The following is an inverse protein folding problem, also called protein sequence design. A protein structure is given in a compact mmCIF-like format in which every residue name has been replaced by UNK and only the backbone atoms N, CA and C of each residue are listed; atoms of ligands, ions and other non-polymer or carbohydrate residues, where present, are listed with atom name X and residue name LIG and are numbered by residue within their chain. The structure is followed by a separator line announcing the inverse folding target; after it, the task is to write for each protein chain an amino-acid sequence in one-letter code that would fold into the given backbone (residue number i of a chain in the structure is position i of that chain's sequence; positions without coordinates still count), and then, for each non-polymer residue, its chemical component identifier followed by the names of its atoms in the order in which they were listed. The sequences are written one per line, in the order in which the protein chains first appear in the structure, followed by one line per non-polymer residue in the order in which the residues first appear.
data_IF_435368189645
#
_entry.id   IF_435368189645
#
_cell.length_a   1.000
_cell.length_b   1.000
_cell.length_c   1.000
_cell.angle_alpha   90.00
_cell.angle_beta   90.00
_cell.angle_gamma   90.00
#
_symmetry.space_group_name_H-M   'P 1'
#
loop_
_entity.id
_entity.type
_entity.pdbx_description
1 polymer ?
#
# COMPACT_ATOMS: atom_id res chain seq x y z
N UNK A 1 11.33 14.28 16.92
CA UNK A 1 11.05 13.58 15.52
C UNK A 1 12.73 13.27 15.32
N UNK A 2 12.76 12.23 14.88
CA UNK A 2 14.65 11.89 14.05
C UNK A 2 13.85 12.76 12.71
N UNK A 3 15.28 13.15 12.37
CA UNK A 3 15.16 13.60 10.82
C UNK A 3 15.57 12.71 10.02
N UNK A 4 14.18 11.88 9.63
CA UNK A 4 14.70 10.44 8.48
C UNK A 4 14.51 11.54 7.24
N UNK A 5 16.29 11.35 7.03
CA UNK A 5 16.83 11.59 5.10
C UNK A 5 16.57 10.73 4.23
N UNK A 6 16.38 10.96 2.93
CA UNK A 6 16.00 9.99 1.96
C UNK A 6 17.17 8.94 2.03
N UNK A 7 19.00 9.25 2.22
CA UNK A 7 19.93 8.66 2.07
C UNK A 7 19.92 8.03 3.34
N UNK A 8 19.12 7.73 3.75
CA UNK A 8 19.73 6.86 5.73
C UNK A 8 18.42 5.66 5.03
N UNK A 9 17.64 5.33 4.02
CA UNK A 9 16.98 4.66 4.03
C UNK A 9 17.96 3.33 3.67
N UNK A 10 17.65 2.32 3.96
CA UNK A 10 18.04 1.11 3.74
C UNK A 10 18.00 0.73 2.13
N UNK A 11 19.00 -0.15 1.24
CA UNK A 11 18.65 -0.20 0.37
C UNK A 11 17.94 -1.42 -0.25
N UNK A 12 17.87 -2.32 0.46
CA UNK A 12 16.65 -3.56 0.54
C UNK A 12 15.22 -3.10 0.90
N UNK A 13 14.90 -1.79 1.39
CA UNK A 13 13.82 -1.68 1.67
C UNK A 13 13.53 -0.32 0.64
N UNK A 14 14.42 -0.02 -0.38
CA UNK A 14 13.75 0.66 -1.22
C UNK A 14 13.54 0.01 -2.35
N UNK A 15 14.43 -1.31 -2.59
CA UNK A 15 14.33 -2.32 -3.47
C UNK A 15 12.97 -3.28 -3.26
N UNK A 16 12.78 -3.50 -1.96
CA UNK A 16 11.21 -3.65 -2.19
C UNK A 16 10.22 -2.75 -2.09
N UNK A 17 10.61 -1.55 -2.33
CA UNK A 17 9.42 -0.59 -2.27
C UNK A 17 9.63 -0.40 -4.01
N UNK A 18 10.75 -0.59 -4.98
CA UNK A 18 10.39 -0.34 -6.35
C UNK A 18 9.73 -1.76 -6.97
N UNK A 19 9.62 -2.91 -6.09
CA UNK A 19 8.66 -3.78 -6.67
C UNK A 19 7.53 -3.22 -6.48
N UNK A 20 6.73 -2.21 -5.66
CA UNK A 20 5.45 -2.02 -5.58
C UNK A 20 5.06 -0.96 -6.32
N UNK A 21 6.21 -0.30 -6.84
CA UNK A 21 6.14 0.44 -8.09
C UNK A 21 5.41 -0.02 -9.22
N UNK A 22 6.39 -1.12 -9.54
CA UNK A 22 6.76 -2.02 -10.93
C UNK A 22 4.56 -2.79 -11.20
N UNK A 23 4.22 -2.97 -9.74
CA UNK A 23 3.25 -3.57 -9.49
C UNK A 23 2.19 -2.71 -10.14
N UNK A 24 2.37 -1.27 -9.47
CA UNK A 24 0.98 -0.49 -9.54
C UNK A 24 1.38 0.56 -10.80
N UNK A 25 2.05 0.44 -11.82
CA UNK A 25 2.58 0.80 -13.36
C UNK A 25 2.64 0.18 -14.06
N UNK A 26 2.79 -1.25 -13.75
CA UNK A 26 2.94 -2.18 -14.71
C UNK A 26 4.15 -1.97 -15.50
N UNK A 27 5.37 -1.53 -14.85
CA UNK A 27 6.82 -1.37 -15.90
C UNK A 27 7.28 -2.53 -14.77
N UNK A 28 8.61 -2.58 -15.65
CA UNK A 28 10.13 -3.71 -14.97
C UNK A 28 11.15 -2.93 -14.84
N UNK A 29 11.74 -2.75 -13.88
CA UNK A 29 13.27 -2.26 -13.60
C UNK A 29 14.45 -3.47 -13.84
N UNK A 30 14.98 -3.26 -14.99
CA UNK A 30 16.25 -4.19 -14.51
C UNK A 30 17.36 -4.45 -13.73
N UNK A 31 17.85 -5.44 -13.64
CA UNK A 31 19.01 -5.04 -12.72
C UNK A 31 19.80 -4.29 -13.00
N UNK A 32 20.72 -3.04 -12.12
CA UNK A 32 21.47 -2.58 -11.96
C UNK A 32 21.12 -1.29 -12.92
N UNK A 33 19.82 -1.15 -13.66
CA UNK A 33 19.29 0.27 -14.08
C UNK A 33 18.67 1.26 -13.35
N UNK A 34 19.09 1.02 -12.09
CA UNK A 34 19.14 2.57 -11.18
C UNK A 34 20.59 3.40 -10.81
N UNK A 35 21.52 2.12 -10.78
CA UNK A 35 22.42 2.07 -10.45
C UNK A 35 23.10 3.77 -10.52
N UNK A 36 22.76 4.41 -11.67
CA UNK A 36 23.63 5.82 -11.95
C UNK A 36 21.95 7.38 -11.10
N UNK A 37 20.99 6.87 -10.48
CA UNK A 37 19.93 7.44 -10.63
C UNK A 37 20.85 7.90 -8.63
N UNK A 38 21.15 9.29 -8.33
CA UNK A 38 21.39 9.31 -7.46
C UNK A 38 20.30 10.95 -6.25
N UNK A 39 19.76 10.78 -7.37
CA UNK A 39 18.72 11.87 -6.86
C UNK A 39 17.23 11.60 -7.31
N UNK A 40 16.26 11.77 -6.09
CA UNK A 40 14.55 11.78 -5.77
C UNK A 40 14.40 12.04 -7.85
N UNK A 41 14.13 13.45 -7.41
CA UNK A 41 13.88 13.46 -9.14
C UNK A 41 14.06 12.87 -10.52
N UNK A 42 15.12 12.29 -10.09
CA UNK A 42 15.88 11.56 -11.76
C UNK A 42 15.01 10.41 -11.83
N UNK A 43 14.76 9.57 -10.25
CA UNK A 43 14.21 8.67 -10.05
C UNK A 43 12.59 8.42 -10.80
N UNK A 44 11.88 9.69 -9.83
CA UNK A 44 10.70 10.46 -10.78
C UNK A 44 10.70 10.39 -12.33
N UNK A 45 11.61 10.86 -12.95
CA UNK A 45 11.73 11.56 -14.14
C UNK A 45 11.84 9.87 -15.37
N UNK A 46 12.63 9.44 -14.21
CA UNK A 46 13.24 7.38 -14.77
C UNK A 46 11.67 6.54 -14.79
N UNK A 47 10.87 6.75 -13.72
CA UNK A 47 9.94 5.91 -13.40
C UNK A 47 8.52 6.55 -14.38
N UNK A 48 8.76 7.97 -14.52
CA UNK A 48 7.37 8.37 -15.71
C UNK A 48 7.74 8.03 -17.03
N UNK A 49 9.03 8.20 -17.49
CA UNK A 49 9.39 8.01 -18.94
C UNK A 49 9.61 6.50 -19.32
N UNK A 50 9.40 5.26 -17.94
CA UNK A 50 9.29 3.51 -18.52
C UNK A 50 7.94 3.30 -18.61
N UNK A 51 6.81 4.70 -18.03
CA UNK A 51 5.42 4.04 -18.36
C UNK A 51 5.20 4.20 -19.67
N UNK A 52 4.68 3.01 -20.54
CA UNK A 52 4.26 2.99 -22.17
C UNK A 52 3.36 3.41 -22.02
N UNK A 53 2.59 4.10 -22.28
CA UNK A 53 0.83 4.64 -22.36
C UNK A 53 0.81 5.85 -22.43
N UNK A 54 -0.53 5.73 -23.13
CA UNK A 54 -0.92 7.15 -23.45
C UNK A 54 -1.37 7.82 -22.25
N UNK A 55 -0.64 9.18 -22.21
CA UNK A 55 -1.11 10.73 -21.43
C UNK A 55 -2.23 11.29 -21.75
N UNK A 56 -3.02 11.14 -20.59
CA UNK A 56 -4.17 11.70 -20.41
C UNK A 56 -4.03 12.51 -18.91
N UNK A 57 -4.41 13.45 -19.75
CA UNK A 57 -4.88 14.89 -18.48
C UNK A 57 -5.37 14.20 -17.50
N UNK A 58 -6.47 13.36 -17.31
CA UNK A 58 -7.40 13.29 -15.83
C UNK A 58 -7.03 12.83 -15.22
N UNK A 59 -7.17 13.79 -13.40
CA UNK A 59 -7.30 13.43 -12.24
C UNK A 59 -7.27 11.53 -12.05
N UNK A 60 -6.40 10.97 -11.52
CA UNK A 60 -6.24 9.36 -11.47
C UNK A 60 -7.02 9.25 -9.50
N UNK A 61 -6.94 10.47 -9.01
CA UNK A 61 -7.41 10.57 -7.41
C UNK A 61 -8.94 10.34 -7.59
N UNK A 62 -9.70 11.51 -8.71
CA UNK A 62 -10.41 12.12 -9.01
C UNK A 62 -11.16 10.46 -9.35
N UNK A 63 -10.53 9.88 -10.04
CA UNK A 63 -10.95 8.41 -11.01
C UNK A 63 -11.52 6.81 -9.91
N UNK A 64 -10.53 7.56 -9.13
CA UNK A 64 -10.12 6.23 -7.94
C UNK A 64 -11.52 6.55 -7.05
N UNK A 65 -11.84 7.99 -6.50
CA UNK A 65 -12.74 8.32 -5.98
C UNK A 65 -14.02 7.73 -6.52
N UNK A 66 -14.30 7.86 -7.62
CA UNK A 66 -15.59 7.84 -8.41
C UNK A 66 -15.66 5.98 -8.34
N UNK A 67 -14.76 5.77 -9.16
CA UNK A 67 -14.41 4.34 -8.73
C UNK A 67 -15.04 3.04 -7.81
N UNK A 68 -14.53 3.87 -6.55
CA UNK A 68 -14.60 3.51 -5.04
C UNK A 68 -16.23 3.97 -4.63
N UNK A 69 -16.78 5.01 -5.25
CA UNK A 69 -18.18 5.33 -4.63
C UNK A 69 -18.91 4.58 -5.46
N UNK A 70 -18.59 4.61 -6.25
CA UNK A 70 -19.44 3.31 -7.54
C UNK A 70 -19.97 1.78 -6.59
N UNK A 71 -18.24 1.65 -6.24
CA UNK A 71 -18.64 0.20 -5.77
C UNK A 71 -19.00 -0.16 -4.33
N UNK A 72 -18.86 1.10 -3.27
CA UNK A 72 -18.88 0.59 -2.07
C UNK A 72 -20.84 1.46 -2.14
N UNK A 73 -21.61 2.34 -2.90
CA UNK A 73 -23.07 2.54 -3.38
C UNK A 73 -24.20 1.09 -3.79
N UNK A 74 -22.96 0.29 -4.72
CA UNK A 74 -23.75 -1.15 -5.13
C UNK A 74 -23.62 -2.21 -3.80
N UNK A 75 -22.45 -2.56 -3.06
CA UNK A 75 -22.47 -3.49 -1.96
C UNK A 75 -22.76 -2.94 -1.05
N UNK A 76 -22.99 -1.91 -0.50
CA UNK A 76 -23.98 -1.32 0.63
C UNK A 76 -25.35 -0.98 0.68
N UNK A 77 -25.89 -0.75 -1.05
CA UNK A 77 -26.84 -0.40 -1.57
C UNK A 77 -27.55 0.67 -0.71
N UNK A 78 -26.63 1.60 -0.78
CA UNK A 78 -26.53 3.21 -0.67
C UNK A 78 -26.42 4.44 -1.67
N UNK A 79 -27.13 5.50 -1.97
CA UNK A 79 -27.31 6.22 -2.37
C UNK A 79 -25.71 6.83 -3.34
N UNK A 80 -24.94 6.85 -4.10
CA UNK A 80 -23.74 7.46 -4.60
C UNK A 80 -23.89 8.53 -3.61
N UNK A 81 -24.44 9.75 -3.50
CA UNK A 81 -24.40 11.31 -3.07
C UNK A 81 -24.23 11.03 -1.54
N UNK A 82 -24.02 10.26 -0.93
CA UNK A 82 -24.45 10.29 0.35
C UNK A 82 -22.60 10.13 0.91
N UNK A 83 -21.95 9.13 -0.02
CA UNK A 83 -20.50 8.95 0.39
C UNK A 83 -19.72 10.37 -0.22
N UNK A 84 -18.72 10.54 0.51
CA UNK A 84 -18.05 11.92 0.62
C UNK A 84 -16.48 11.21 0.93
N UNK A 85 -15.64 12.31 0.74
CA UNK A 85 -14.16 11.68 0.96
C UNK A 85 -13.68 11.78 2.28
N UNK A 86 -14.65 12.52 3.37
CA UNK A 86 -14.03 12.58 4.48
C UNK A 86 -15.12 11.93 5.59
N UNK A 87 -15.75 10.96 4.93
CA UNK A 87 -16.73 9.69 5.67
C UNK A 87 -15.80 8.73 6.62
N UNK A 88 -15.79 8.82 7.38
CA UNK A 88 -15.31 7.76 8.20
C UNK A 88 -15.42 6.34 7.85
N UNK A 89 -14.85 5.33 7.77
CA UNK A 89 -15.11 4.00 7.38
C UNK A 89 -15.75 3.40 8.50
N UNK A 90 -15.59 3.64 9.80
CA UNK A 90 -15.97 2.67 10.82
C UNK A 90 -17.89 2.96 10.24
N UNK A 91 -18.24 3.90 9.51
CA UNK A 91 -19.86 4.23 9.72
C UNK A 91 -20.41 3.48 8.58
N UNK A 92 -19.51 3.35 7.23
CA UNK A 92 -19.62 2.36 5.97
C UNK A 92 -19.51 1.34 6.72
N UNK A 93 -18.48 0.61 7.30
CA UNK A 93 -18.24 -0.86 7.18
C UNK A 93 -18.03 -1.09 8.95
N UNK A 94 -19.00 -1.24 9.01
CA UNK A 94 -19.46 -1.58 10.98
C UNK A 94 -18.30 -2.95 11.06
N UNK A 95 -17.81 -3.33 12.53
CA UNK A 95 -17.10 -4.69 12.61
C UNK A 95 -17.80 -5.70 12.51
N UNK A 96 -19.41 -5.86 12.51
CA UNK A 96 -20.18 -6.94 12.45
C UNK A 96 -19.67 -7.63 10.98
N UNK A 97 -19.65 -6.25 9.77
CA UNK A 97 -20.11 -7.24 8.46
C UNK A 97 -18.54 -6.92 7.28
N UNK A 98 -17.92 -6.00 8.02
CA UNK A 98 -16.74 -5.27 7.58
C UNK A 98 -15.62 -6.71 6.97
N UNK A 99 -15.79 -7.58 7.49
CA UNK A 99 -14.51 -8.38 6.58
C UNK A 99 -15.44 -8.60 5.23
N UNK A 100 -16.77 -9.33 5.34
CA UNK A 100 -17.35 -9.65 3.84
C UNK A 100 -17.54 -8.28 3.21
N UNK A 101 -17.69 -7.04 3.89
CA UNK A 101 -17.90 -6.49 3.00
C UNK A 101 -17.05 -5.35 2.36
N UNK A 102 -15.48 -5.60 2.68
CA UNK A 102 -14.10 -5.42 2.08
C UNK A 102 -14.29 -6.25 0.97
N UNK A 103 -13.81 -7.60 1.51
CA UNK A 103 -13.68 -8.42 0.58
C UNK A 103 -15.04 -8.37 -1.11
N UNK A 104 -15.87 -8.29 -0.87
CA UNK A 104 -16.97 -7.80 -2.05
C UNK A 104 -16.65 -6.74 -2.81
N UNK A 105 -15.68 -5.78 -1.95
CA UNK A 105 -15.45 -4.55 -2.33
C UNK A 105 -13.99 -4.57 -2.92
N UNK A 106 -13.37 -5.21 -2.85
CA UNK A 106 -12.15 -5.46 -3.54
C UNK A 106 -12.31 -6.49 -4.96
N UNK A 107 -13.41 -7.76 -4.79
CA UNK A 107 -13.74 -8.14 -5.35
C UNK A 107 -14.32 -7.47 -6.92
N UNK A 108 -15.59 -6.39 -6.16
CA UNK A 108 -15.78 -5.23 -7.63
C UNK A 108 -14.67 -4.75 -7.95
N UNK A 109 -13.81 -4.03 -6.64
CA UNK A 109 -12.83 -3.41 -7.86
C UNK A 109 -11.57 -4.64 -8.84
N UNK A 110 -11.62 -5.51 -8.85
CA UNK A 110 -10.53 -6.23 -9.07
C UNK A 110 -8.85 -6.28 -8.73
N UNK A 111 -9.56 -5.96 -7.72
CA UNK A 111 -7.63 -5.73 -7.08
C UNK A 111 -7.48 -5.35 -5.22
N UNK A 112 -6.77 -5.74 -4.69
CA UNK A 112 -6.99 -5.77 -3.10
C UNK A 112 -6.68 -4.04 -2.65
N UNK A 113 -7.50 -4.21 -1.46
CA UNK A 113 -6.79 -3.06 -0.84
C UNK A 113 -5.86 -3.26 0.20
N UNK A 114 -5.99 -4.26 0.98
CA UNK A 114 -5.18 -4.38 2.08
C UNK A 114 -6.05 -3.38 3.18
N UNK A 115 -6.99 -2.94 2.97
CA UNK A 115 -6.96 -2.01 4.54
C UNK A 115 -7.80 -2.59 5.80
N UNK A 116 -7.40 -4.16 5.84
CA UNK A 116 -7.79 -4.65 7.59
C UNK A 116 -6.71 -5.09 7.36
N UNK A 117 -6.66 -5.10 9.20
CA UNK A 117 -5.33 -6.20 10.14
C UNK A 117 -5.83 -6.24 11.12
N UNK A 118 -5.24 -7.41 11.27
CA UNK A 118 -5.12 -8.22 12.78
C UNK A 118 -5.06 -7.34 13.82
N UNK A 119 -6.00 -7.52 15.10
CA UNK A 119 -5.54 -6.90 16.02
C UNK A 119 -4.62 -6.93 17.02
N UNK A 120 -3.84 -6.02 17.16
CA UNK A 120 -2.38 -5.52 17.77
C UNK A 120 -1.77 -6.41 18.83
N UNK A 121 -3.25 -7.20 19.62
CA UNK A 121 -2.37 -7.70 20.84
C UNK A 121 -1.90 -9.74 20.27
N UNK A 122 -2.90 -10.03 19.18
CA UNK A 122 -2.52 -10.84 18.47
C UNK A 122 -1.22 -10.78 17.94
N UNK A 123 -0.73 -10.18 17.33
CA UNK A 123 0.19 -9.56 16.82
C UNK A 123 1.61 -9.85 17.54
N UNK A 124 1.30 -9.37 18.22
CA UNK A 124 2.39 -9.41 20.09
C UNK A 124 2.33 -10.65 19.80
N UNK A 125 1.35 -11.29 20.67
CA UNK A 125 1.42 -12.82 20.60
C UNK A 125 1.68 -13.42 20.01
N UNK A 126 1.61 -13.69 18.87
CA UNK A 126 2.38 -14.88 17.52
C UNK A 126 4.10 -14.50 17.62
N UNK A 127 4.04 -13.09 17.48
CA UNK A 127 5.59 -12.79 17.40
C UNK A 127 6.45 -12.74 19.01
N UNK A 128 6.28 -12.94 20.26
CA UNK A 128 6.50 -13.23 21.35
C UNK A 128 6.92 -14.49 21.12
N UNK A 129 5.62 -15.50 20.77
CA UNK A 129 6.07 -17.14 20.66
C UNK A 129 7.05 -17.36 19.58
N UNK A 130 6.82 -17.02 18.51
CA UNK A 130 8.24 -16.48 17.04
C UNK A 130 9.37 -16.31 17.75
N UNK A 131 9.93 -15.47 18.09
CA UNK A 131 11.22 -15.46 18.60
C UNK A 131 11.38 -16.37 20.15
N UNK A 132 10.04 -16.81 21.09
CA UNK A 132 10.87 -18.10 21.77
C UNK A 132 11.13 -19.26 21.23
N UNK A 133 10.05 -19.96 20.10
CA UNK A 133 10.33 -20.76 19.59
C UNK A 133 11.71 -20.57 18.78
N UNK A 134 12.18 -19.87 17.87
CA UNK A 134 13.11 -19.59 17.75
C UNK A 134 15.04 -20.06 18.38
N UNK A 135 14.71 -19.29 19.93
CA UNK A 135 15.30 -19.32 20.43
C UNK A 135 15.49 -21.19 21.11
N UNK A 136 14.09 -21.57 21.16
CA UNK A 136 14.00 -22.98 21.90
C UNK A 136 14.55 -23.95 20.11
N UNK A 137 14.82 -23.84 19.02
CA UNK A 137 15.61 -24.56 17.68
C UNK A 137 17.10 -24.60 18.29
N UNK A 138 17.17 -24.35 19.33
CA UNK A 138 18.84 -24.14 19.46
C UNK A 138 19.08 -25.45 20.68
N UNK A 139 18.07 -25.39 21.66
CA UNK A 139 17.56 -26.21 22.79
C UNK A 139 17.06 -28.18 22.45
N UNK A 140 16.25 -27.57 21.93
CA UNK A 140 14.73 -28.68 21.14
C UNK A 140 14.75 -28.42 20.09
N UNK A 141 14.70 -28.28 19.09
CA UNK A 141 14.84 -29.20 17.82
C UNK A 141 13.17 -29.20 17.35
N UNK A 142 12.77 -30.32 17.98
CA UNK A 142 11.63 -30.33 17.11
C UNK A 142 10.64 -29.22 17.70
N UNK A 143 10.69 -28.84 18.86
CA UNK A 143 9.97 -27.99 19.92
C UNK A 143 9.96 -26.72 19.37
N UNK A 144 10.87 -25.93 19.06
CA UNK A 144 11.30 -24.62 18.16
C UNK A 144 10.96 -25.08 16.84
N UNK A 145 10.93 -25.56 15.81
CA UNK A 145 10.37 -26.20 14.79
C UNK A 145 8.47 -25.81 14.76
N UNK A 146 7.71 -26.49 16.03
CA UNK A 146 6.63 -26.93 15.91
C UNK A 146 5.80 -25.43 16.32
N UNK A 147 6.65 -25.06 17.16
CA UNK A 147 6.38 -23.09 17.76
C UNK A 147 6.21 -22.40 16.41
N UNK A 148 7.44 -22.66 15.63
CA UNK A 148 7.82 -21.53 14.93
C UNK A 148 6.29 -21.70 13.38
N UNK A 149 5.83 -23.44 13.12
CA UNK A 149 4.70 -23.24 12.15
C UNK A 149 3.92 -22.67 13.36
N UNK A 150 3.15 -22.93 14.03
CA UNK A 150 2.27 -22.82 15.05
C UNK A 150 2.18 -20.98 14.88
N UNK A 151 3.30 -20.47 14.92
CA UNK A 151 3.66 -19.07 15.23
C UNK A 151 3.22 -18.10 13.44
N UNK A 152 3.64 -18.79 12.15
CA UNK A 152 3.53 -18.68 10.95
C UNK A 152 2.14 -18.84 10.61
N UNK A 153 1.61 -19.96 11.12
CA UNK A 153 0.15 -20.34 10.70
C UNK A 153 -0.83 -19.33 11.41
N UNK A 154 -0.51 -18.81 12.85
CA UNK A 154 -1.54 -18.17 13.49
C UNK A 154 -0.98 -16.51 13.02
N UNK A 155 0.11 -16.27 12.18
CA UNK A 155 -0.06 -14.85 12.00
C UNK A 155 -0.96 -14.98 10.48
N UNK A 156 -0.60 -15.85 9.75
CA UNK A 156 -1.71 -16.09 8.40
C UNK A 156 -2.88 -16.17 8.81
N UNK A 157 -3.76 -16.88 9.77
CA UNK A 157 -4.77 -16.75 10.06
C UNK A 157 -5.74 -15.28 10.83
N UNK A 158 -4.66 -14.48 11.47
CA UNK A 158 -5.13 -13.80 11.97
C UNK A 158 -5.28 -12.45 11.07
N UNK A 159 -4.08 -12.42 9.96
CA UNK A 159 -4.17 -11.50 8.71
C UNK A 159 -5.55 -11.68 8.07
N UNK A 160 -5.71 -12.98 7.93
CA UNK A 160 -7.31 -13.43 7.00
C UNK A 160 -8.39 -12.70 7.85
N UNK A 161 -8.28 -12.86 9.02
CA UNK A 161 -9.66 -12.46 10.13
C UNK A 161 -9.67 -11.30 10.92
N UNK A 162 -8.75 -10.14 10.49
CA UNK A 162 -8.59 -8.95 10.81
C UNK A 162 -9.95 -7.79 10.89
N UNK A 163 -10.32 -7.29 11.73
CA UNK A 163 -11.72 -6.92 11.86
C UNK A 163 -10.93 -5.21 12.03
N UNK A 164 -9.43 -4.73 12.43
CA UNK A 164 -9.22 -3.82 12.61
C UNK A 164 -8.76 -2.71 11.31
N UNK A 165 -9.79 -1.52 11.01
CA UNK A 165 -9.12 -0.54 9.79
C UNK A 165 -7.97 -0.08 9.77
N UNK A 166 -7.01 0.16 8.77
CA UNK A 166 -5.72 0.63 8.95
C UNK A 166 -5.75 2.31 8.39
N UNK A 167 -6.72 2.63 7.76
CA UNK A 167 -6.96 3.72 7.41
C UNK A 167 -8.25 4.31 8.08
N UNK A 168 -8.96 5.64 8.41
CA UNK A 168 -9.68 5.86 8.63
C UNK A 168 -10.63 7.01 7.44
N UNK A 169 -10.65 7.10 6.93
CA UNK A 169 -11.22 7.95 6.13
C UNK A 169 -11.47 7.65 4.41
N UNK A 170 -12.45 7.56 3.95
CA UNK A 170 -12.50 7.39 2.50
C UNK A 170 -11.24 7.38 1.32
N UNK A 171 -11.16 9.13 1.59
CA UNK A 171 -10.13 10.03 1.00
C UNK A 171 -8.64 9.15 1.13
N UNK A 172 -8.62 8.35 2.41
CA UNK A 172 -7.54 7.83 2.38
C UNK A 172 -7.57 6.19 1.41
N UNK A 173 -8.20 5.64 1.39
CA UNK A 173 -8.62 4.41 0.42
C UNK A 173 -8.18 5.13 -0.87
N UNK A 174 -8.77 6.16 -1.18
CA UNK A 174 -8.66 7.00 -2.35
C UNK A 174 -6.91 7.17 -2.55
N UNK A 175 -6.64 7.42 -1.77
CA UNK A 175 -4.81 8.06 -1.91
C UNK A 175 -3.81 6.57 -2.43
N UNK A 176 -4.34 5.57 -1.61
CA UNK A 176 -4.10 4.34 -1.39
C UNK A 176 -4.05 3.69 -2.57
N UNK A 177 -5.39 3.89 -3.27
CA UNK A 177 -5.50 3.15 -4.46
C UNK A 177 -4.68 3.73 -5.46
N UNK A 178 -4.24 4.98 -5.53
CA UNK A 178 -3.58 5.96 -6.48
C UNK A 178 -2.53 5.44 -6.26
N UNK A 179 -1.58 5.26 -5.11
CA UNK A 179 -0.50 5.11 -5.02
C UNK A 179 -0.11 3.19 -5.24
N UNK A 180 -0.95 3.02 -4.88
CA UNK A 180 -0.46 0.94 -4.86
C UNK A 180 -1.48 0.31 -5.96
N UNK A 181 -2.05 0.88 -6.71
CA UNK A 181 -2.77 0.33 -7.57
C UNK A 181 -3.20 1.54 -8.76
N UNK A 182 -2.08 2.30 -9.21
CA UNK A 182 -2.67 3.36 -10.09
C UNK A 182 -3.33 3.30 -11.53
N UNK A 183 -2.93 2.39 -11.94
CA UNK A 183 -3.31 1.92 -13.67
C UNK A 183 -4.64 1.73 -13.20
N UNK A 184 -4.88 0.19 -11.96
CA UNK A 184 -6.23 -0.50 -12.11
C UNK A 184 -7.42 1.05 -11.29
N UNK A 185 -6.57 1.72 -10.96
CA UNK A 185 -7.63 3.07 -10.55
C UNK A 185 -8.17 4.15 -11.60
N UNK A 186 -7.31 3.56 -12.98
CA UNK A 186 -8.54 5.05 -13.84
C UNK A 186 -9.16 4.03 -14.49
N UNK A 187 -9.79 4.86 -15.14
CA UNK A 187 -10.76 4.46 -15.79
C UNK A 187 -10.83 3.40 -17.15
N UNK A 188 -9.62 3.92 -17.76
CA UNK A 188 -8.99 3.22 -19.08
C UNK A 188 -7.18 2.89 -18.13
N UNK A 189 -7.18 1.44 -18.27
CA UNK A 189 -5.54 1.32 -17.75
C UNK A 189 -4.42 1.27 -18.64
N UNK A 190 -4.85 1.56 -19.64
CA UNK A 190 -3.99 1.97 -20.89
C UNK A 190 -3.72 3.37 -20.84
N UNK A 191 -3.80 3.78 -19.76
CA UNK A 191 -3.75 5.78 -20.20
C UNK A 191 -2.84 5.86 -18.40
N UNK A 192 -1.72 7.10 -18.59
CA UNK A 192 -1.55 7.46 -17.43
C UNK A 192 -1.42 8.95 -17.66
N UNK A 193 -1.84 9.83 -15.95
CA UNK A 193 -1.23 11.22 -16.08
C UNK A 193 -0.35 11.68 -15.59
N UNK A 194 1.22 11.75 -16.89
CA UNK A 194 2.43 11.98 -16.61
C UNK A 194 2.18 13.43 -15.55
N UNK A 195 1.35 14.24 -15.66
CA UNK A 195 2.24 15.43 -14.51
C UNK A 195 1.57 15.25 -13.75
N UNK A 196 1.34 14.11 -12.99
CA UNK A 196 0.81 13.31 -11.12
C UNK A 196 1.67 12.61 -10.47
N UNK A 197 2.56 12.00 -11.44
CA UNK A 197 3.23 10.95 -11.37
C UNK A 197 4.42 11.29 -9.93
N UNK A 198 4.97 12.26 -10.38
CA UNK A 198 6.24 12.87 -9.40
C UNK A 198 5.15 13.06 -8.07
N UNK A 199 3.69 13.74 -8.17
CA UNK A 199 3.49 13.90 -6.88
C UNK A 199 2.88 12.71 -6.06
N UNK A 200 2.40 11.57 -6.62
CA UNK A 200 2.20 10.32 -6.68
C UNK A 200 2.97 9.88 -5.62
N UNK A 201 4.11 9.65 -6.35
CA UNK A 201 5.97 9.05 -6.24
C UNK A 201 6.00 9.61 -4.27
N UNK A 202 6.06 11.16 -4.32
CA UNK A 202 6.48 12.15 -3.39
C UNK A 202 5.39 11.49 -2.07
N UNK A 203 4.44 11.43 -2.32
CA UNK A 203 3.19 10.67 -1.15
C UNK A 203 3.35 9.16 -0.72
N UNK A 204 3.67 8.30 -1.90
CA UNK A 204 3.93 7.18 -1.35
C UNK A 204 5.39 6.94 -0.81
N UNK A 205 6.72 7.29 -1.05
CA UNK A 205 7.71 7.70 -0.77
C UNK A 205 7.55 8.00 0.91
N UNK A 206 7.08 9.68 1.26
CA UNK A 206 6.48 9.95 2.52
C UNK A 206 5.93 9.16 3.22
N UNK A 207 4.97 8.54 3.07
CA UNK A 207 4.16 7.55 3.91
C UNK A 207 4.62 6.52 4.12
N UNK A 208 5.93 6.00 3.09
CA UNK A 208 6.14 4.51 2.80
C UNK A 208 7.32 4.49 4.28
N UNK A 209 8.23 5.40 3.98
CA UNK A 209 9.37 5.80 4.63
C UNK A 209 9.40 6.88 6.20
N UNK A 210 7.75 7.39 6.36
CA UNK A 210 7.61 8.41 7.25
C UNK A 210 8.57 9.56 7.23
N UNK A 211 9.06 10.08 5.71
CA UNK A 211 9.37 11.30 5.09
C UNK A 211 8.96 12.34 5.18
N UNK A 212 9.29 13.36 5.58
CA UNK A 212 8.58 14.61 5.45
C UNK A 212 8.63 15.44 3.68
N UNK A 213 7.54 15.50 3.59
CA UNK A 213 7.08 15.51 1.76
C UNK A 213 8.53 16.86 1.29
N UNK A 214 8.21 18.05 2.03
CA UNK A 214 9.50 19.07 2.08
C UNK A 214 10.73 18.44 1.52
N UNK A 215 11.17 17.27 2.32
CA UNK A 215 12.40 16.99 2.39
C UNK A 215 12.95 16.02 1.02
N UNK A 216 11.77 15.56 0.21
CA UNK A 216 11.91 15.12 -1.24
C UNK A 216 11.65 15.77 -2.39
N UNK A 217 12.71 16.59 -2.19
CA UNK A 217 12.76 17.36 -3.59
C UNK A 217 13.56 16.72 -4.37
N UNK A 218 13.78 17.65 -5.52
CA UNK A 218 13.91 17.06 -7.20
C UNK A 218 15.46 16.79 -7.22
N UNK A 219 16.40 17.47 -6.21
CA UNK A 219 17.55 17.26 -5.89
C UNK A 219 18.25 16.54 -4.60
N UNK A 220 17.09 16.12 -3.58
CA UNK A 220 17.40 14.93 -2.50
C UNK A 220 17.85 13.80 -2.88
N UNK A 221 19.11 13.69 -2.18
CA UNK A 221 20.27 12.37 -2.35
C UNK A 221 19.10 10.89 -2.23
N UNK A 222 19.17 9.96 -2.86
CA UNK A 222 18.44 8.86 -2.79
C UNK A 222 19.66 7.27 -1.91
N UNK A 223 21.49 7.81 -2.43
CA UNK A 223 22.08 6.67 -2.10
C UNK A 223 23.19 7.68 -1.83
#
# INVERSE_FOLDING_TARGET
MKDCELSNIDIEEIECFLEEIEKSFKVHFLNNELIHITKFGQLCDYITNKIELENCSNCTNQQAFYKLREAIAIILNIEKRTITLNQPLTDLFPRKTRITDIKKLETYLGFKLNILRPHHWLSIIFSALFTISFVALFFILPIGLLGILISITGFKISHENGTELSLKTIREIVKKMTRKNYLESRRNQNTFNKNEIENVLIDWFSNQFDLDKTKLTREAKLF
#
